data_IF_341256503210
#
_entry.id   IF_341256503210
#
_cell.length_a   1.000
_cell.length_b   1.000
_cell.length_c   1.000
_cell.angle_alpha   90.00
_cell.angle_beta   90.00
_cell.angle_gamma   90.00
#
_symmetry.space_group_name_H-M   'P 1'
#
loop_
_entity.id
_entity.type
_entity.pdbx_description
1 polymer ?
#
# COMPACT_ATOMS: atom_id res chain seq x y z
N UNK A 1 10.14 0.42 -16.42
CA UNK A 1 10.05 1.06 -15.00
C UNK A 1 10.63 0.67 -14.03
N UNK A 2 10.86 1.24 -13.44
CA UNK A 2 12.26 1.34 -12.15
C UNK A 2 11.79 0.82 -10.74
N UNK A 3 11.91 -0.15 -10.17
CA UNK A 3 11.76 -0.77 -9.06
C UNK A 3 12.51 0.20 -8.20
N UNK A 4 11.63 0.80 -6.83
CA UNK A 4 12.21 1.31 -5.73
C UNK A 4 11.90 0.11 -4.72
N UNK A 5 13.27 -0.02 -4.04
CA UNK A 5 13.61 -1.21 -2.57
C UNK A 5 13.31 -0.16 -1.95
N UNK A 6 12.47 -0.83 -0.87
CA UNK A 6 12.06 -0.38 0.68
C UNK A 6 12.24 -1.59 1.60
N UNK A 7 12.18 -1.71 2.97
CA UNK A 7 12.42 -2.44 3.66
C UNK A 7 11.30 -3.38 3.52
N UNK A 8 10.64 -3.53 3.27
CA UNK A 8 9.50 -4.28 3.35
C UNK A 8 9.16 -4.97 1.64
N UNK A 9 9.89 -4.24 0.67
CA UNK A 9 9.57 -5.16 -0.59
C UNK A 9 10.49 -4.09 -1.65
N UNK A 10 9.56 -3.70 -2.49
CA UNK A 10 9.77 -2.53 -3.56
C UNK A 10 8.26 -2.11 -4.00
N UNK A 11 8.41 -1.46 -4.65
CA UNK A 11 7.39 -0.71 -6.13
C UNK A 11 7.77 -0.03 -7.23
N UNK A 12 6.99 0.15 -8.05
CA UNK A 12 6.91 0.25 -9.40
C UNK A 12 6.19 1.63 -9.56
N UNK A 13 6.33 2.62 -10.21
CA UNK A 13 5.04 3.62 -11.01
C UNK A 13 4.98 3.38 -12.05
N UNK A 14 3.79 2.68 -12.08
CA UNK A 14 3.47 2.30 -13.56
C UNK A 14 3.09 3.25 -14.13
N UNK A 15 2.21 4.29 -13.89
CA UNK A 15 1.56 5.64 -14.78
C UNK A 15 1.28 6.71 -13.52
N UNK A 16 1.75 7.63 -14.29
CA UNK A 16 1.55 9.04 -13.17
C UNK A 16 1.41 10.34 -14.35
N UNK A 17 0.09 10.78 -13.58
CA UNK A 17 -0.22 12.52 -13.98
C UNK A 17 -0.63 13.00 -12.76
N UNK A 18 -1.40 14.13 -13.40
CA UNK A 18 -1.67 15.31 -12.35
C UNK A 18 -2.87 14.78 -11.61
N UNK A 19 -3.10 14.10 -12.00
CA UNK A 19 -4.18 13.50 -10.72
C UNK A 19 -4.92 12.42 -10.70
N UNK A 20 -3.60 11.32 -10.47
CA UNK A 20 -3.62 9.68 -10.69
C UNK A 20 -2.62 9.38 -10.26
N UNK A 21 -1.78 8.83 -9.78
CA UNK A 21 -0.79 7.68 -9.51
C UNK A 21 -0.79 5.92 -8.90
N UNK A 22 -0.28 5.42 -10.26
CA UNK A 22 -0.40 4.13 -10.37
C UNK A 22 0.44 3.21 -9.83
N UNK A 23 0.86 2.26 -8.53
CA UNK A 23 1.58 1.95 -8.24
C UNK A 23 1.65 0.33 -8.22
N UNK A 24 2.73 -0.86 -8.63
CA UNK A 24 2.47 -2.10 -8.32
C UNK A 24 3.39 -2.12 -7.13
N UNK A 25 2.96 -2.72 -5.45
CA UNK A 25 3.85 -2.92 -5.09
C UNK A 25 3.75 -4.67 -4.81
N UNK A 26 5.14 -4.73 -4.32
CA UNK A 26 5.68 -6.28 -3.45
C UNK A 26 5.83 -6.31 -2.91
N UNK A 27 5.27 -7.18 -0.86
CA UNK A 27 5.42 -7.41 0.03
C UNK A 27 6.58 -8.61 0.22
N UNK A 28 7.44 -8.71 0.77
CA UNK A 28 8.07 -9.75 1.22
C UNK A 28 7.53 -10.56 2.20
N UNK A 29 7.51 -11.86 2.25
CA UNK A 29 6.48 -12.88 3.61
C UNK A 29 7.39 -12.10 4.57
N UNK A 30 6.34 -12.34 5.37
CA UNK A 30 6.76 -11.99 6.69
C UNK A 30 7.21 -10.44 7.48
N UNK A 31 7.16 -9.45 5.86
CA UNK A 31 6.75 -7.72 6.18
C UNK A 31 5.38 -7.49 5.75
N UNK A 32 5.71 -6.21 6.38
CA UNK A 32 4.18 -5.32 6.35
C UNK A 32 4.74 -3.55 6.16
N UNK A 33 4.27 -2.55 5.72
CA UNK A 33 4.11 -1.48 5.38
C UNK A 33 3.84 -0.92 7.20
N UNK A 34 3.87 0.45 6.97
CA UNK A 34 3.72 1.15 8.09
C UNK A 34 2.28 1.17 7.89
N UNK A 35 1.64 1.49 9.44
CA UNK A 35 0.33 1.69 9.65
C UNK A 35 0.61 3.44 9.20
N UNK A 36 -0.33 3.89 8.41
CA UNK A 36 0.02 5.25 8.18
C UNK A 36 -1.83 5.80 7.35
N UNK A 37 -1.49 7.64 7.37
CA UNK A 37 -2.22 7.92 6.79
C UNK A 37 -2.08 9.05 5.54
N UNK A 38 -2.75 9.15 4.84
CA UNK A 38 -2.23 10.25 3.60
C UNK A 38 -3.29 11.62 3.55
N UNK A 39 -3.21 13.04 3.69
CA UNK A 39 -4.62 13.33 3.54
C UNK A 39 -4.54 14.54 2.44
N UNK A 40 -4.06 14.11 1.04
CA UNK A 40 -3.52 14.80 -0.04
C UNK A 40 -4.19 13.62 -1.11
N UNK A 41 -4.17 12.03 -0.83
CA UNK A 41 -5.10 11.86 -2.16
C UNK A 41 -5.71 10.39 -1.60
N UNK A 42 -6.83 9.44 -2.19
CA UNK A 42 -7.26 8.65 -1.47
C UNK A 42 -7.10 7.47 -2.66
N UNK A 43 -7.02 5.97 -1.78
CA UNK A 43 -6.01 4.87 -2.77
C UNK A 43 -7.01 3.65 -2.87
N UNK A 44 -6.73 2.94 -4.08
CA UNK A 44 -7.98 1.85 -4.46
C UNK A 44 -6.90 0.69 -4.82
N UNK A 45 -6.75 -0.31 -4.05
CA UNK A 45 -6.21 -1.70 -4.12
C UNK A 45 -6.53 -2.70 -4.50
N UNK A 46 -6.21 -3.52 -5.66
CA UNK A 46 -6.23 -4.51 -6.32
C UNK A 46 -5.55 -5.71 -5.71
N UNK A 47 -5.84 -6.54 -5.01
CA UNK A 47 -4.74 -7.96 -4.66
C UNK A 47 -4.69 -8.37 -5.57
N UNK A 48 -3.27 -8.71 -6.27
CA UNK A 48 -3.16 -9.64 -7.77
C UNK A 48 -2.57 -10.75 -7.04
N UNK A 49 -1.58 -11.24 -6.01
CA UNK A 49 -1.20 -12.33 -5.97
C UNK A 49 -0.70 -12.52 -4.25
N UNK A 50 -0.55 -13.32 -3.70
CA UNK A 50 -0.15 -13.83 -2.29
C UNK A 50 -1.78 -13.48 -1.01
N UNK A 51 -0.93 -13.99 0.08
CA UNK A 51 -1.98 -13.85 0.83
C UNK A 51 -1.67 -12.66 2.16
N UNK A 52 -2.20 -12.03 2.67
CA UNK A 52 -2.15 -10.71 3.66
C UNK A 52 -3.21 -10.50 4.52
N UNK A 53 -3.47 -9.69 5.29
CA UNK A 53 -3.94 -8.38 6.11
C UNK A 53 -4.47 -6.95 5.55
N UNK A 54 -5.65 -7.07 5.65
CA UNK A 54 -5.22 -5.09 5.43
C UNK A 54 -6.08 -4.58 6.69
N UNK A 55 -5.46 -3.62 7.16
CA UNK A 55 -5.65 -2.57 8.45
C UNK A 55 -6.37 -2.21 8.16
N UNK A 56 -7.65 -0.93 7.71
CA UNK A 56 -8.24 0.33 7.85
C UNK A 56 -8.82 0.79 8.80
N UNK A 57 -8.97 2.10 9.52
CA UNK A 57 -9.11 2.25 10.59
C UNK A 57 -9.45 1.89 11.80
N UNK A 58 -8.49 0.97 11.93
CA UNK A 58 -8.02 -0.59 13.36
C UNK A 58 -8.92 -2.08 13.10
N UNK A 59 -9.52 -2.00 12.19
CA UNK A 59 -10.29 -3.22 11.75
C UNK A 59 -9.41 -3.99 10.36
N UNK A 60 -8.93 -5.10 10.95
CA UNK A 60 -8.20 -6.20 9.98
C UNK A 60 -9.22 -7.18 9.35
N UNK A 61 -8.67 -7.34 8.43
CA UNK A 61 -9.47 -7.89 7.34
C UNK A 61 -8.10 -8.83 6.34
N UNK A 62 -8.78 -10.53 5.81
CA UNK A 62 -7.86 -10.76 5.13
C UNK A 62 -7.74 -10.62 3.79
N UNK A 63 -6.96 -10.77 2.85
CA UNK A 63 -7.11 -10.67 1.30
C UNK A 63 -6.25 -11.55 0.72
N UNK A 64 -6.71 -12.04 -0.28
CA UNK A 64 -6.21 -13.02 -1.58
C UNK A 64 -6.37 -11.97 -2.72
N UNK A 65 -6.00 -12.73 -3.84
CA UNK A 65 -6.23 -12.32 -5.13
C UNK A 65 -7.62 -11.92 -5.15
N UNK A 66 -7.88 -10.92 -6.43
CA UNK A 66 -9.02 -10.65 -6.54
C UNK A 66 -10.07 -9.81 -5.60
N UNK A 67 -9.40 -9.62 -4.00
CA UNK A 67 -9.94 -9.12 -2.91
C UNK A 67 -9.53 -7.15 -3.72
N UNK A 68 -10.41 -6.35 -3.50
CA UNK A 68 -10.26 -4.77 -3.49
C UNK A 68 -10.41 -3.76 -2.07
N UNK A 69 -9.89 -3.22 -2.09
CA UNK A 69 -9.82 -2.15 -0.97
C UNK A 69 -9.95 -0.75 -1.03
N UNK A 70 -10.86 0.04 -0.54
CA UNK A 70 -10.94 1.77 -0.94
C UNK A 70 -10.55 2.39 0.42
N UNK A 71 -9.41 3.32 0.39
CA UNK A 71 -8.83 3.94 1.59
C UNK A 71 -8.86 5.55 1.27
N UNK A 72 -9.62 6.07 1.73
CA UNK A 72 -10.17 7.59 1.64
C UNK A 72 -9.30 8.44 2.43
N UNK A 73 -8.76 9.58 1.90
CA UNK A 73 -8.30 10.35 2.76
C UNK A 73 -8.48 10.18 4.19
N UNK A 74 -7.37 10.30 4.84
CA UNK A 74 -6.92 10.26 6.36
C UNK A 74 -7.46 9.42 7.20
N UNK A 75 -8.20 7.92 6.61
CA UNK A 75 -8.01 6.91 7.05
C UNK A 75 -6.55 6.05 7.20
N UNK A 76 -6.12 5.91 8.63
CA UNK A 76 -5.20 4.43 8.94
C UNK A 76 -5.58 3.30 8.25
N UNK A 77 -4.29 3.02 7.54
CA UNK A 77 -4.40 1.59 6.79
C UNK A 77 -2.72 0.91 6.81
N UNK A 78 -2.76 -0.47 6.44
CA UNK A 78 -1.93 -0.93 6.32
C UNK A 78 -2.03 -2.41 5.82
N UNK A 79 -0.99 -3.14 4.97
CA UNK A 79 -1.24 -4.33 4.50
C UNK A 79 0.47 -5.15 4.98
N UNK A 80 0.01 -6.27 5.39
CA UNK A 80 0.77 -7.34 5.76
C UNK A 80 0.56 -8.60 4.93
N UNK A 81 2.14 -9.11 4.40
CA UNK A 81 2.34 -10.64 4.17
C UNK A 81 2.06 -11.26 5.41
N UNK A 82 1.26 -12.35 5.08
CA UNK A 82 0.88 -13.36 6.22
C UNK A 82 1.44 -14.57 5.96
N UNK A 83 1.37 -14.73 3.92
CA UNK A 83 1.64 -15.79 3.07
C UNK A 83 2.77 -16.59 3.42
N UNK A 84 3.49 -17.49 2.72
CA UNK A 84 4.69 -17.75 2.23
C UNK A 84 5.59 -16.90 1.19
N UNK A 85 4.80 -16.58 -0.11
CA UNK A 85 5.28 -16.11 -0.89
C UNK A 85 4.63 -14.25 -0.88
N UNK A 86 5.24 -14.24 -1.73
CA UNK A 86 5.08 -12.83 -2.27
C UNK A 86 3.72 -12.32 -2.52
N UNK A 87 3.54 -10.99 -1.80
CA UNK A 87 1.93 -10.30 -2.20
C UNK A 87 2.47 -9.34 -2.59
N UNK A 88 1.45 -9.48 -3.61
CA UNK A 88 1.60 -8.17 -4.76
C UNK A 88 -0.22 -7.13 -5.07
N UNK A 89 0.11 -6.37 -4.81
CA UNK A 89 -1.46 -5.42 -5.03
C UNK A 89 -0.80 -4.07 -6.04
N UNK A 90 -2.13 -3.70 -7.00
CA UNK A 90 -1.85 -2.24 -7.66
C UNK A 90 -2.29 -1.50 -7.07
N UNK A 91 -2.09 -0.13 -6.87
CA UNK A 91 -2.64 0.97 -6.19
C UNK A 91 -2.87 2.35 -7.16
N UNK A 92 -4.40 2.68 -7.10
CA UNK A 92 -4.44 3.85 -7.96
C UNK A 92 -4.82 4.48 -6.93
N UNK A 93 -3.54 5.87 -7.04
CA UNK A 93 -4.00 6.89 -6.04
C UNK A 93 -4.74 8.30 -7.10
N UNK A 94 -5.50 8.99 -5.97
CA UNK A 94 -6.23 9.78 -6.84
C UNK A 94 -6.26 10.91 -5.71
N UNK A 95 -6.03 12.24 -6.73
CA UNK A 95 -5.50 13.71 -5.54
C UNK A 95 -4.93 14.31 -6.29
N UNK A 96 -4.74 15.36 -5.48
CA UNK A 96 -3.18 16.59 -5.98
C UNK A 96 -2.17 16.41 -5.41
N UNK A 97 -1.98 15.19 -4.93
CA UNK A 97 0.10 15.24 -4.51
C UNK A 97 -0.45 13.96 -3.90
N UNK A 98 0.84 13.47 -4.53
CA UNK A 98 1.80 11.77 -4.62
C UNK A 98 2.86 11.89 -3.93
N UNK A 99 3.45 12.72 -3.32
CA UNK A 99 4.83 12.89 -2.88
C UNK A 99 4.47 11.93 -0.90
N UNK A 100 5.51 11.41 -1.23
CA UNK A 100 6.21 10.50 -0.19
C UNK A 100 6.17 11.08 1.56
N UNK A 101 6.74 12.43 0.93
CA UNK A 101 5.82 13.69 2.75
C UNK A 101 5.06 13.70 3.40
N UNK A 102 3.84 13.21 1.83
CA UNK A 102 1.96 13.53 2.66
C UNK A 102 2.01 11.92 3.78
N UNK A 103 2.96 11.21 3.77
CA UNK A 103 2.67 9.92 4.47
C UNK A 103 3.45 10.48 5.93
N UNK A 104 2.10 10.22 7.13
CA UNK A 104 2.18 9.96 8.18
C UNK A 104 2.39 8.39 8.97
N UNK A 105 3.09 8.14 9.45
CA UNK A 105 3.20 7.15 10.18
C UNK A 105 3.27 6.87 11.11
N UNK A 106 2.30 6.07 11.79
CA UNK A 106 1.41 5.82 13.40
C UNK A 106 2.39 4.81 13.50
N UNK A 107 2.69 3.61 13.21
CA UNK A 107 3.29 2.49 13.66
C UNK A 107 4.28 2.22 12.67
N UNK A 108 5.95 1.82 12.49
CA UNK A 108 6.75 1.34 11.75
C UNK A 108 7.60 0.47 12.13
N UNK A 109 7.84 -0.96 11.76
CA UNK A 109 8.39 -1.71 12.42
C UNK A 109 9.95 -1.50 11.83
N UNK A 110 10.26 -0.67 10.84
CA UNK A 110 11.40 -0.33 10.36
C UNK A 110 11.86 1.11 11.13
N UNK A 111 11.45 1.56 11.93
CA UNK A 111 11.86 2.40 12.30
C UNK A 111 12.04 4.04 11.45
N UNK A 112 11.13 4.30 10.57
CA UNK A 112 11.64 5.30 9.36
C UNK A 112 10.65 6.51 9.89
#
# INVERSE_FOLDING_TARGET
MELVYRPWGNYQVISLDSDYQVKKLTVEPGKRLSYQTHEQRSEYWVIVKGTGTVTMDGIQSMCVAGDAFIIEQGIAHRIANIGEDDLTFIEVQLGIYFGEDDIVRLEDDFGR
#
